data_IF_851135979778
#
_entry.id   IF_851135979778
#
_cell.length_a   1.000
_cell.length_b   1.000
_cell.length_c   1.000
_cell.angle_alpha   90.00
_cell.angle_beta   90.00
_cell.angle_gamma   90.00
#
_symmetry.space_group_name_H-M   'P 1'
#
loop_
_entity.id
_entity.type
_entity.pdbx_description
1 polymer ?
#
# COMPACT_ATOMS: atom_id res chain seq x y z
N UNK A 1 3.29 26.83 28.43
CA UNK A 1 3.22 26.36 26.61
C UNK A 1 4.43 25.32 26.85
N UNK A 2 5.49 25.48 27.76
CA UNK A 2 6.49 24.44 27.85
C UNK A 2 6.02 23.66 29.41
N UNK A 3 5.02 24.01 30.04
CA UNK A 3 4.59 23.02 31.23
C UNK A 3 3.30 21.90 30.30
N UNK A 4 2.85 22.00 29.65
CA UNK A 4 1.63 21.21 28.32
C UNK A 4 2.96 20.44 28.25
N UNK A 5 4.09 20.85 27.40
CA UNK A 5 5.05 19.61 26.56
C UNK A 5 5.87 18.54 27.54
N UNK A 6 5.99 19.48 28.54
CA UNK A 6 6.74 18.62 29.53
C UNK A 6 6.01 17.30 30.28
N UNK A 7 4.66 17.97 30.75
CA UNK A 7 3.93 16.94 30.75
C UNK A 7 3.12 15.67 30.32
N UNK A 8 2.91 16.37 28.56
CA UNK A 8 2.77 15.28 27.89
C UNK A 8 3.50 14.45 27.36
N UNK A 9 5.44 14.84 27.39
CA UNK A 9 6.27 13.93 27.40
C UNK A 9 6.22 13.41 28.63
N UNK A 10 6.39 13.50 30.02
CA UNK A 10 6.31 12.73 31.24
C UNK A 10 5.10 11.51 31.51
N UNK A 11 3.94 12.22 30.86
CA UNK A 11 2.74 10.59 31.00
C UNK A 11 3.21 9.98 29.82
N UNK A 12 3.28 10.42 28.63
CA UNK A 12 3.60 9.15 27.44
C UNK A 12 4.54 7.97 27.59
N UNK A 13 5.30 8.11 28.57
CA UNK A 13 6.91 7.76 28.49
C UNK A 13 6.87 6.42 29.56
N UNK A 14 5.38 5.88 30.64
CA UNK A 14 5.28 5.87 32.06
C UNK A 14 4.67 4.22 31.74
N UNK A 15 3.75 3.91 30.85
CA UNK A 15 3.44 2.73 31.18
C UNK A 15 3.48 1.74 29.74
N UNK A 16 3.82 0.66 30.10
CA UNK A 16 3.84 -0.32 28.90
C UNK A 16 1.79 -0.89 28.49
N UNK A 17 1.41 -0.18 28.63
CA UNK A 17 0.14 0.26 28.36
C UNK A 17 -0.53 1.38 28.19
N UNK A 18 -0.42 2.07 26.39
CA UNK A 18 -1.15 3.46 26.49
C UNK A 18 -2.65 3.32 27.02
N UNK A 19 -3.01 4.30 28.19
CA UNK A 19 -4.10 4.12 28.53
C UNK A 19 -5.36 4.77 28.08
N UNK A 20 -6.36 4.33 27.89
CA UNK A 20 -7.33 4.91 26.94
C UNK A 20 -8.07 7.00 27.23
N UNK A 21 -7.56 7.16 28.64
CA UNK A 21 -7.73 8.10 29.38
C UNK A 21 -6.73 9.03 28.73
N UNK A 22 -5.24 8.92 28.41
CA UNK A 22 -4.31 9.48 27.64
C UNK A 22 -4.27 9.75 26.60
N UNK A 23 -4.94 8.85 25.56
CA UNK A 23 -5.33 9.01 24.24
C UNK A 23 -6.37 9.88 24.19
N UNK A 24 -7.35 10.10 24.97
CA UNK A 24 -9.05 11.16 25.50
C UNK A 24 -8.14 12.49 25.01
N UNK A 25 -7.01 12.51 26.57
CA UNK A 25 -6.84 13.37 26.96
C UNK A 25 -5.73 14.35 25.72
N UNK A 26 -5.12 13.19 25.00
CA UNK A 26 -4.35 13.74 24.13
C UNK A 26 -5.13 14.76 22.80
N UNK A 27 -6.19 13.27 22.82
CA UNK A 27 -7.20 14.17 21.52
C UNK A 27 -7.54 15.66 22.02
N UNK A 28 -8.00 15.71 22.85
CA UNK A 28 -8.48 17.09 23.30
C UNK A 28 -7.70 18.41 23.09
N UNK A 29 -6.38 17.91 23.54
CA UNK A 29 -5.26 18.92 24.06
C UNK A 29 -4.60 19.05 21.98
N UNK A 30 -4.48 18.55 21.31
CA UNK A 30 -4.61 18.74 19.74
C UNK A 30 -6.07 19.52 19.15
N UNK A 31 -7.13 19.07 20.16
CA UNK A 31 -8.42 19.72 19.42
C UNK A 31 -7.89 21.51 20.07
N UNK A 32 -7.66 21.47 21.02
CA UNK A 32 -8.21 23.07 21.43
C UNK A 32 -6.52 23.91 20.93
N UNK A 33 -5.56 23.09 21.24
CA UNK A 33 -3.93 23.50 20.69
C UNK A 33 -3.63 23.06 19.33
N UNK A 34 -4.09 23.60 18.07
CA UNK A 34 -3.54 23.18 16.75
C UNK A 34 -1.87 23.74 16.59
N UNK A 35 -1.60 25.22 17.58
CA UNK A 35 -0.40 24.99 17.00
C UNK A 35 0.45 23.70 16.98
N UNK A 36 0.30 22.85 18.28
CA UNK A 36 1.04 21.90 18.25
C UNK A 36 1.32 20.69 17.46
N UNK A 37 0.23 20.81 16.78
CA UNK A 37 0.06 19.90 15.86
C UNK A 37 1.62 19.82 14.57
N UNK A 38 2.44 20.92 14.66
CA UNK A 38 3.32 21.06 13.99
C UNK A 38 4.75 20.81 14.70
N UNK A 39 4.46 20.10 16.61
CA UNK A 39 5.91 19.85 16.98
C UNK A 39 6.36 19.03 16.68
N UNK A 40 7.63 19.24 17.49
CA UNK A 40 8.27 17.84 17.69
C UNK A 40 7.65 16.58 18.00
N UNK A 41 6.78 16.72 19.43
CA UNK A 41 6.33 16.23 20.31
C UNK A 41 5.07 15.45 19.75
N UNK A 42 4.04 16.38 18.49
CA UNK A 42 2.72 15.73 17.99
C UNK A 42 3.56 14.81 16.96
N UNK A 43 4.80 14.94 16.27
CA UNK A 43 5.59 13.88 15.41
C UNK A 43 5.82 12.44 16.02
N UNK A 44 6.29 13.03 17.58
CA UNK A 44 6.92 11.75 18.18
C UNK A 44 5.96 11.32 19.40
N UNK A 45 4.36 11.47 19.14
CA UNK A 45 3.65 10.87 19.36
C UNK A 45 2.65 9.87 18.87
N UNK A 46 3.27 9.69 17.20
CA UNK A 46 2.53 9.04 16.22
C UNK A 46 2.67 7.66 16.19
N UNK A 47 4.06 7.29 16.41
CA UNK A 47 4.25 5.69 16.93
C UNK A 47 3.43 5.01 17.77
N UNK A 48 2.92 6.09 18.97
CA UNK A 48 2.19 5.24 19.79
C UNK A 48 1.11 5.39 19.73
N UNK A 49 0.38 6.34 18.71
CA UNK A 49 -1.15 6.03 18.69
C UNK A 49 -1.12 5.02 17.58
N UNK A 50 0.20 4.58 16.62
CA UNK A 50 -0.19 3.20 15.77
C UNK A 50 0.20 1.95 16.77
N UNK A 51 0.83 2.52 18.22
CA UNK A 51 0.68 1.58 18.65
C UNK A 51 0.12 0.86 19.31
N UNK A 52 -0.80 1.77 20.25
CA UNK A 52 -2.34 1.68 20.33
C UNK A 52 -3.55 1.44 19.36
N UNK A 53 -3.17 1.64 18.45
CA UNK A 53 -4.33 0.96 17.20
C UNK A 53 -4.26 -0.58 16.88
N UNK A 54 -2.81 -0.86 17.12
CA UNK A 54 -2.54 -1.98 16.95
C UNK A 54 -2.87 -3.24 18.57
N UNK A 55 -3.36 -2.65 19.65
CA UNK A 55 -3.21 -3.41 20.97
C UNK A 55 -4.04 -3.13 21.57
N UNK A 56 -4.81 -1.76 21.59
CA UNK A 56 -5.74 -1.38 22.57
C UNK A 56 -7.17 -2.00 22.08
N UNK A 57 -8.08 -1.46 23.07
CA UNK A 57 -9.86 -1.93 23.35
C UNK A 57 -10.27 -0.96 22.21
N UNK A 58 -11.44 -1.22 21.45
CA UNK A 58 -11.89 -1.00 20.95
C UNK A 58 -12.15 0.54 20.79
N UNK A 59 -12.59 1.13 22.15
CA UNK A 59 -12.40 2.59 22.38
C UNK A 59 -11.13 3.20 22.23
N UNK A 60 -10.13 2.98 22.55
CA UNK A 60 -8.57 3.44 22.48
C UNK A 60 -8.52 3.50 20.91
N UNK A 61 -8.50 2.32 19.81
CA UNK A 61 -8.79 2.46 18.72
C UNK A 61 -9.31 3.32 18.14
N UNK A 62 -10.90 3.62 18.25
CA UNK A 62 -11.63 4.79 18.21
C UNK A 62 -11.17 6.11 18.25
N UNK A 63 -10.55 6.39 19.68
CA UNK A 63 -9.71 7.35 19.79
C UNK A 63 -8.52 8.26 19.14
N UNK A 64 -7.88 6.72 18.64
CA UNK A 64 -6.14 6.79 17.87
C UNK A 64 -6.89 7.36 16.65
N UNK A 65 -8.01 6.75 15.80
CA UNK A 65 -8.52 7.03 14.39
C UNK A 65 -9.27 8.35 14.93
N UNK A 66 -9.70 9.11 15.51
CA UNK A 66 -10.00 10.60 15.56
C UNK A 66 -8.76 11.41 15.47
N UNK A 67 -8.31 10.91 16.73
CA UNK A 67 -6.85 11.40 16.71
C UNK A 67 -6.28 11.65 15.31
N UNK A 68 -5.72 10.76 14.96
CA UNK A 68 -5.36 10.46 13.06
C UNK A 68 -5.90 11.17 12.40
N UNK A 69 -7.21 11.28 12.14
CA UNK A 69 -7.95 12.32 11.31
C UNK A 69 -7.59 13.85 11.56
N UNK A 70 -7.64 14.16 12.99
CA UNK A 70 -6.95 15.27 13.11
C UNK A 70 -5.78 15.30 12.79
N UNK A 71 -4.82 15.33 13.13
CA UNK A 71 -3.22 15.41 12.83
C UNK A 71 -3.52 15.47 10.93
N UNK A 72 -3.81 14.31 10.36
CA UNK A 72 -4.40 14.24 9.02
C UNK A 72 -4.63 15.85 7.98
N UNK A 73 -5.74 15.97 8.95
CA UNK A 73 -6.45 17.42 8.52
C UNK A 73 -5.35 18.62 8.51
N UNK A 74 -4.89 18.46 9.59
CA UNK A 74 -3.70 19.32 9.64
C UNK A 74 -2.66 19.61 8.44
N UNK A 75 -2.00 18.37 7.64
CA UNK A 75 -1.07 18.11 6.99
C UNK A 75 -0.79 19.31 5.82
N UNK A 76 -2.34 19.73 5.46
CA UNK A 76 -2.61 20.69 4.48
C UNK A 76 -2.18 21.94 4.86
N UNK A 77 -2.41 22.39 5.98
CA UNK A 77 -2.18 23.45 6.37
C UNK A 77 -0.23 23.71 6.95
N UNK A 78 0.22 22.68 6.94
CA UNK A 78 2.06 22.80 7.69
C UNK A 78 2.60 23.10 6.93
N UNK A 79 3.67 23.20 7.45
CA UNK A 79 5.26 23.32 6.58
C UNK A 79 5.14 21.60 5.76
N UNK A 80 5.32 21.51 4.48
CA UNK A 80 5.43 20.43 3.69
C UNK A 80 6.51 19.14 4.37
N UNK A 81 7.19 19.50 4.76
CA UNK A 81 8.22 18.51 5.12
C UNK A 81 8.10 18.00 6.79
N UNK A 82 7.23 19.02 7.27
CA UNK A 82 6.61 18.65 9.04
C UNK A 82 5.37 17.51 8.65
N UNK A 83 4.74 17.71 7.42
CA UNK A 83 3.07 17.27 7.12
C UNK A 83 3.86 15.63 6.39
N UNK A 84 4.98 15.71 5.81
CA UNK A 84 5.55 13.89 5.60
C UNK A 84 6.25 13.44 6.28
N UNK A 85 6.83 14.52 7.12
CA UNK A 85 7.39 13.58 8.07
C UNK A 85 7.08 12.57 8.93
N UNK A 86 5.61 13.63 9.45
CA UNK A 86 4.42 12.69 10.32
C UNK A 86 3.36 12.03 9.45
N UNK A 87 3.59 12.08 7.93
CA UNK A 87 2.48 11.19 7.15
C UNK A 87 3.52 9.87 6.97
N UNK A 88 4.74 9.93 6.40
CA UNK A 88 5.92 8.50 6.45
C UNK A 88 5.47 7.87 8.04
N UNK A 89 5.41 8.27 9.32
CA UNK A 89 5.50 7.58 10.20
C UNK A 89 4.66 7.23 10.61
N UNK A 90 3.38 8.26 9.92
CA UNK A 90 1.81 7.99 10.19
C UNK A 90 1.34 6.29 9.84
N UNK A 91 2.25 5.96 8.44
CA UNK A 91 2.42 4.99 7.22
C UNK A 91 2.55 3.38 8.01
N UNK A 92 2.74 3.36 9.16
CA UNK A 92 3.14 2.37 9.69
C UNK A 92 1.89 1.86 9.81
N UNK A 93 0.43 2.68 10.36
CA UNK A 93 -0.36 2.23 10.72
C UNK A 93 -1.61 1.28 9.58
N UNK A 94 -0.66 1.52 8.12
CA UNK A 94 -1.70 0.88 7.03
C UNK A 94 -1.65 -1.07 7.34
N UNK A 95 -0.98 -1.67 7.85
CA UNK A 95 -1.16 -2.75 7.83
C UNK A 95 -2.47 -3.50 8.84
N UNK A 96 -2.21 -2.08 9.95
CA UNK A 96 -3.38 -2.36 10.91
C UNK A 96 -4.64 -2.00 10.55
N UNK A 97 -4.89 -0.74 9.97
CA UNK A 97 -5.79 -0.02 9.01
C UNK A 97 -6.90 -1.04 8.03
N UNK A 98 -5.74 -1.73 7.20
CA UNK A 98 -6.50 -3.22 6.26
C UNK A 98 -6.86 -4.18 7.29
N UNK A 99 -5.91 -4.73 8.54
CA UNK A 99 -7.08 -5.25 9.55
C UNK A 99 -7.93 -4.89 9.79
N UNK A 100 -8.08 -3.81 10.65
CA UNK A 100 -9.65 -3.04 10.74
C UNK A 100 -10.87 -3.26 9.74
N UNK A 101 -10.05 -2.93 8.58
CA UNK A 101 -11.05 -2.78 7.44
C UNK A 101 -11.45 -4.63 7.15
N UNK A 102 -11.03 -5.31 7.83
CA UNK A 102 -11.75 -6.57 7.34
C UNK A 102 -12.71 -7.52 8.66
N UNK A 103 -11.91 -6.99 9.91
CA UNK A 103 -12.45 -7.55 11.15
C UNK A 103 -13.24 -6.58 12.10
N UNK A 104 -13.55 -5.60 11.75
CA UNK A 104 -14.13 -4.83 12.35
C UNK A 104 -15.73 -4.03 11.94
N UNK A 105 -16.48 -3.58 12.88
CA UNK A 105 -17.73 -3.28 12.25
C UNK A 105 -17.57 -1.87 10.85
N UNK A 106 -18.68 -1.61 10.61
CA UNK A 106 -18.86 -0.94 9.70
C UNK A 106 -18.44 0.48 10.03
N UNK A 107 -18.67 0.84 11.26
CA UNK A 107 -18.06 2.25 11.79
C UNK A 107 -17.30 2.87 11.68
N UNK A 108 -16.23 1.83 12.03
CA UNK A 108 -15.00 1.77 11.93
C UNK A 108 -14.29 2.15 10.28
N UNK A 109 -15.03 1.36 9.74
CA UNK A 109 -14.26 1.53 8.02
C UNK A 109 -14.36 2.78 7.52
N UNK A 110 -14.95 3.78 7.83
CA UNK A 110 -15.10 4.60 6.94
C UNK A 110 -13.93 5.69 7.38
N UNK A 111 -13.75 5.55 8.56
CA UNK A 111 -12.22 6.82 8.92
C UNK A 111 -11.35 5.55 8.57
N UNK A 112 -10.64 4.08 9.17
CA UNK A 112 -9.91 3.55 8.38
C UNK A 112 -9.65 3.69 6.55
N UNK A 113 -10.51 3.26 6.06
CA UNK A 113 -10.54 3.48 4.55
C UNK A 113 -9.99 4.51 4.16
N UNK A 114 -10.59 5.84 4.86
CA UNK A 114 -10.34 7.52 4.62
C UNK A 114 -8.28 7.92 4.97
N UNK A 115 -8.22 7.16 6.36
CA UNK A 115 -6.82 7.21 6.14
C UNK A 115 -5.90 6.14 5.31
N UNK A 116 -6.70 4.72 5.32
CA UNK A 116 -5.55 4.13 3.68
C UNK A 116 -5.57 4.80 2.93
N UNK A 117 -6.37 5.57 2.37
CA UNK A 117 -6.54 6.43 1.31
C UNK A 117 -5.74 7.75 1.58
N UNK A 118 -4.89 8.23 2.19
CA UNK A 118 -4.37 9.47 2.37
C UNK A 118 -2.52 8.92 3.09
N UNK A 119 -2.48 7.82 3.02
CA UNK A 119 -1.53 7.51 3.66
C UNK A 119 -0.51 7.08 2.84
N UNK A 120 0.92 7.76 2.59
CA UNK A 120 1.88 7.38 1.77
C UNK A 120 2.29 6.16 1.78
N UNK A 121 2.77 5.12 0.84
CA UNK A 121 3.02 3.97 1.04
C UNK A 121 3.37 3.29 -0.52
N UNK A 122 3.63 2.13 -0.66
CA UNK A 122 4.25 1.45 -1.55
C UNK A 122 3.52 0.38 -2.70
N UNK A 123 3.37 0.63 -3.72
CA UNK A 123 3.01 -0.49 -4.51
C UNK A 123 3.89 -1.69 -5.08
N UNK A 124 4.01 -2.68 -4.26
CA UNK A 124 4.95 -4.28 -4.88
C UNK A 124 4.14 -4.93 -5.74
N UNK A 125 4.17 -4.76 -7.02
CA UNK A 125 3.78 -6.17 -8.16
C UNK A 125 4.99 -7.26 -8.27
N UNK A 126 4.25 -8.50 -7.54
CA UNK A 126 5.60 -9.50 -8.03
C UNK A 126 5.11 -10.17 -9.53
N UNK A 127 5.75 -10.46 -10.30
CA UNK A 127 5.15 -11.26 -11.29
C UNK A 127 5.99 -12.71 -11.22
N UNK A 128 4.94 -13.82 -10.74
CA UNK A 128 5.77 -15.32 -10.35
C UNK A 128 5.98 -16.30 -11.44
N UNK A 129 4.95 -16.24 -12.54
CA UNK A 129 4.99 -17.09 -13.44
C UNK A 129 3.95 -16.76 -14.41
N UNK A 130 4.00 -17.46 -15.56
CA UNK A 130 3.14 -17.80 -16.60
C UNK A 130 2.88 -18.94 -17.39
N UNK A 131 1.75 -19.55 -16.85
CA UNK A 131 1.19 -21.04 -17.52
C UNK A 131 0.84 -20.83 -19.15
N UNK A 132 0.79 -22.05 -19.63
CA UNK A 132 0.51 -22.07 -20.79
C UNK A 132 0.72 -21.14 -22.14
N UNK A 133 1.95 -20.58 -21.92
CA UNK A 133 2.06 -19.39 -22.78
C UNK A 133 2.87 -19.55 -23.91
N UNK A 134 2.18 -20.70 -25.01
CA UNK A 134 2.31 -21.65 -26.25
C UNK A 134 2.33 -20.46 -27.22
N UNK A 135 2.98 -20.83 -28.52
CA UNK A 135 2.49 -20.19 -29.51
C UNK A 135 3.05 -21.10 -30.72
N UNK A 136 2.05 -21.01 -31.73
CA UNK A 136 1.88 -21.82 -33.16
C UNK A 136 3.37 -22.14 -33.02
N UNK A 137 4.62 -22.28 -33.06
CA UNK A 137 6.16 -22.83 -32.96
C UNK A 137 6.24 -23.18 -31.76
N UNK A 138 5.52 -23.85 -30.81
CA UNK A 138 5.98 -24.57 -29.91
C UNK A 138 6.20 -23.08 -28.30
N UNK A 139 8.04 -23.37 -27.95
CA UNK A 139 8.00 -23.16 -26.75
C UNK A 139 8.17 -21.26 -26.99
N UNK A 140 8.28 -20.67 -26.11
CA UNK A 140 8.47 -18.86 -25.72
C UNK A 140 9.16 -18.38 -25.17
N UNK A 141 10.20 -17.43 -25.89
CA UNK A 141 10.78 -16.17 -24.95
C UNK A 141 10.06 -15.00 -24.15
N UNK A 142 10.13 -15.80 -23.32
CA UNK A 142 8.55 -14.48 -22.70
C UNK A 142 9.55 -13.51 -21.65
N UNK A 143 8.48 -12.65 -21.62
CA UNK A 143 8.64 -11.44 -20.80
C UNK A 143 7.23 -10.75 -20.64
N UNK A 144 7.18 -9.93 -19.39
CA UNK A 144 5.88 -9.14 -18.88
C UNK A 144 6.55 -7.94 -19.17
N UNK A 145 6.04 -6.68 -19.75
CA UNK A 145 5.65 -5.78 -19.38
C UNK A 145 4.49 -4.68 -18.83
N UNK A 146 4.64 -4.12 -17.60
CA UNK A 146 3.89 -3.77 -16.32
C UNK A 146 3.76 -2.17 -16.52
N UNK A 147 2.79 -1.87 -16.70
CA UNK A 147 2.59 -0.26 -16.82
C UNK A 147 1.44 0.13 -15.74
N UNK A 148 1.99 0.90 -14.92
CA UNK A 148 0.72 1.84 -14.10
C UNK A 148 0.47 2.89 -14.29
N UNK A 149 -0.83 3.04 -14.73
CA UNK A 149 -1.51 4.30 -15.03
C UNK A 149 -0.92 5.06 -16.43
N UNK A 150 -0.08 5.96 -16.66
CA UNK A 150 0.53 6.32 -17.70
C UNK A 150 2.23 6.85 -17.31
N UNK A 151 2.28 6.38 -16.38
CA UNK A 151 4.01 6.20 -15.50
C UNK A 151 4.66 5.33 -16.88
N UNK A 152 6.15 4.99 -16.77
CA UNK A 152 6.78 4.84 -17.69
C UNK A 152 6.60 3.06 -17.57
N UNK A 153 7.18 1.98 -18.24
CA UNK A 153 7.09 0.69 -18.22
C UNK A 153 8.02 0.54 -17.92
N UNK A 154 8.08 -0.84 -16.63
CA UNK A 154 8.62 -1.65 -16.74
C UNK A 154 8.78 -3.09 -16.88
N UNK A 155 10.13 -3.83 -16.87
CA UNK A 155 9.78 -5.15 -17.91
C UNK A 155 10.40 -6.52 -16.84
N UNK A 156 9.72 -7.61 -16.58
CA UNK A 156 10.75 -8.98 -16.27
C UNK A 156 11.72 -9.27 -17.34
N UNK A 157 13.27 -10.07 -16.74
CA UNK A 157 13.77 -10.29 -17.85
C UNK A 157 13.03 -11.13 -18.43
N UNK A 158 13.48 -11.66 -19.72
CA UNK A 158 13.20 -12.92 -20.95
C UNK A 158 13.76 -14.49 -20.48
N UNK A 159 12.50 -15.28 -20.47
CA UNK A 159 13.03 -16.52 -19.68
C UNK A 159 12.66 -17.43 -21.35
N UNK A 160 13.73 -17.85 -21.81
CA UNK A 160 14.21 -18.57 -23.33
C UNK A 160 13.19 -19.82 -23.19
N UNK A 161 12.68 -20.55 -24.48
CA UNK A 161 12.21 -21.19 -24.68
C UNK A 161 11.44 -22.10 -23.46
N UNK A 162 10.52 -21.30 -23.11
CA UNK A 162 9.71 -22.10 -21.77
C UNK A 162 7.98 -21.19 -22.56
N UNK A 163 6.99 -22.58 -21.59
CA UNK A 163 5.70 -22.32 -21.82
C UNK A 163 5.35 -21.91 -20.69
N UNK A 164 5.64 -22.03 -19.61
CA UNK A 164 5.12 -21.68 -18.38
C UNK A 164 6.33 -21.02 -17.63
N UNK A 165 7.26 -20.01 -18.23
CA UNK A 165 8.21 -19.24 -17.62
C UNK A 165 8.08 -18.74 -15.98
N UNK A 166 8.98 -18.76 -14.91
CA UNK A 166 9.24 -18.29 -13.79
C UNK A 166 9.97 -17.26 -13.71
N UNK A 167 9.47 -16.01 -13.22
CA UNK A 167 10.33 -14.64 -13.09
C UNK A 167 10.50 -14.93 -11.95
N UNK A 168 9.57 -14.41 -11.07
CA UNK A 168 9.19 -14.10 -9.47
C UNK A 168 10.04 -12.96 -9.34
N UNK A 169 10.13 -11.63 -10.46
CA UNK A 169 10.21 -10.83 -10.13
C UNK A 169 9.77 -9.54 -9.47
N UNK A 170 9.80 -8.73 -8.60
CA UNK A 170 9.09 -7.36 -7.49
C UNK A 170 9.05 -6.38 -8.44
N UNK A 171 8.02 -5.69 -8.68
CA UNK A 171 8.66 -4.27 -9.10
C UNK A 171 7.81 -3.48 -8.26
N UNK A 172 8.45 -2.34 -7.26
CA UNK A 172 7.77 -1.28 -6.73
C UNK A 172 7.97 0.39 -7.30
N UNK A 173 6.47 0.78 -6.83
CA UNK A 173 6.10 2.08 -7.05
C UNK A 173 6.20 2.75 -6.21
N UNK A 174 6.61 4.15 -5.48
CA UNK A 174 6.57 4.77 -3.96
C UNK A 174 5.52 5.45 -4.21
N UNK A 175 4.81 6.20 -3.18
CA UNK A 175 3.70 7.26 -3.80
C UNK A 175 3.49 7.91 -2.20
N UNK A 176 3.48 9.37 -2.47
CA UNK A 176 2.91 10.19 -1.49
C UNK A 176 1.81 10.22 -0.94
N UNK A 177 0.64 9.58 -1.94
CA UNK A 177 -0.69 9.08 -1.77
C UNK A 177 -1.11 7.98 -2.79
N UNK A 178 -2.11 7.14 -2.29
CA UNK A 178 -2.10 5.71 -2.73
C UNK A 178 -2.58 6.04 -4.32
N UNK A 179 -2.49 5.76 -5.28
CA UNK A 179 -2.59 5.28 -6.60
C UNK A 179 -4.60 5.00 -7.01
N UNK A 180 -5.42 5.95 -6.39
CA UNK A 180 -6.53 5.21 -6.40
C UNK A 180 -7.79 5.95 -7.67
N UNK A 181 -7.88 5.12 -8.29
CA UNK A 181 -8.65 4.70 -9.52
C UNK A 181 -7.59 4.32 -10.68
N UNK A 182 -6.48 4.00 -10.21
CA UNK A 182 -5.23 3.67 -11.33
C UNK A 182 -5.18 2.09 -11.37
N UNK A 183 -5.02 1.87 -13.23
CA UNK A 183 -4.77 0.54 -13.14
C UNK A 183 -4.01 -0.21 -13.55
N UNK A 184 -2.82 -1.12 -13.00
CA UNK A 184 -1.87 -2.02 -13.42
C UNK A 184 -2.20 -2.81 -14.62
N UNK A 185 -1.79 -2.47 -15.96
CA UNK A 185 -1.32 -3.06 -16.74
C UNK A 185 -0.53 -3.89 -17.52
N UNK A 186 -0.81 -4.85 -17.40
CA UNK A 186 0.39 -6.38 -17.77
C UNK A 186 0.17 -6.88 -18.99
N UNK A 187 1.32 -6.79 -20.00
CA UNK A 187 1.68 -7.55 -20.95
C UNK A 187 2.32 -8.54 -21.11
N UNK A 188 1.94 -10.07 -21.30
CA UNK A 188 3.48 -10.62 -21.47
C UNK A 188 3.47 -10.88 -23.20
N UNK A 189 4.79 -11.05 -23.09
CA UNK A 189 5.18 -10.98 -25.07
C UNK A 189 6.24 -11.83 -25.35
N UNK A 190 6.26 -12.16 -26.29
CA UNK A 190 7.61 -13.67 -26.60
C UNK A 190 8.50 -12.57 -27.35
N UNK A 191 9.97 -12.93 -27.33
CA UNK A 191 10.50 -12.30 -27.94
C UNK A 191 11.60 -12.96 -28.90
N UNK A 192 11.33 -13.12 -30.42
CA UNK A 192 11.86 -13.73 -31.07
C UNK A 192 12.60 -13.56 -32.08
N UNK A 193 13.09 -13.22 -33.43
CA UNK A 193 14.32 -13.06 -34.20
C UNK A 193 13.96 -12.21 -34.93
N UNK A 194 12.56 -12.15 -35.26
CA UNK A 194 11.71 -11.50 -35.87
C UNK A 194 10.52 -10.72 -35.38
N UNK A 195 10.82 -10.21 -34.13
CA UNK A 195 10.82 -9.15 -33.70
C UNK A 195 9.23 -9.60 -32.07
N UNK A 196 9.00 -8.59 -31.49
CA UNK A 196 8.04 -9.44 -30.34
C UNK A 196 6.53 -9.39 -30.84
N UNK A 197 5.91 -10.53 -30.33
CA UNK A 197 4.64 -11.06 -30.25
C UNK A 197 4.17 -10.68 -29.38
N UNK A 198 2.75 -10.72 -28.90
CA UNK A 198 1.97 -10.64 -27.92
C UNK A 198 1.23 -11.93 -27.45
N UNK A 199 1.43 -12.31 -26.06
CA UNK A 199 0.92 -13.49 -25.57
C UNK A 199 -0.10 -13.89 -25.00
N UNK A 200 -0.85 -12.02 -24.80
CA UNK A 200 -1.77 -11.90 -23.92
C UNK A 200 -2.01 -10.55 -23.27
N UNK A 201 -2.89 -10.23 -22.34
CA UNK A 201 -2.75 -9.27 -21.18
C UNK A 201 -3.23 -9.44 -20.34
N UNK A 202 -3.50 -8.67 -19.18
CA UNK A 202 -4.19 -8.62 -18.08
C UNK A 202 -4.60 -7.37 -17.57
N UNK A 203 -5.72 -6.48 -17.21
CA UNK A 203 -5.55 -5.01 -15.94
C UNK A 203 -6.07 -5.42 -14.76
N UNK A 204 -5.24 -4.60 -14.05
CA UNK A 204 -6.01 -5.18 -12.43
C UNK A 204 -6.49 -3.45 -11.76
N UNK A 205 -7.48 -3.05 -10.97
CA UNK A 205 -7.43 -2.34 -10.53
C UNK A 205 -6.85 -1.92 -9.21
N UNK A 206 -6.55 -1.18 -8.80
CA UNK A 206 -5.62 -1.14 -7.70
C UNK A 206 -6.01 -0.51 -6.52
N UNK A 207 -7.30 -0.12 -6.07
CA UNK A 207 -8.40 0.02 -5.46
C UNK A 207 -8.35 -0.58 -4.37
N UNK A 208 -8.89 -1.98 -4.74
CA UNK A 208 -9.16 -3.20 -3.96
C UNK A 208 -7.75 -3.49 -3.19
N UNK A 209 -6.31 -3.39 -3.77
CA UNK A 209 -5.31 -3.51 -3.13
C UNK A 209 -4.87 -3.02 -2.19
N UNK A 210 -5.31 -1.33 -1.94
CA UNK A 210 -5.32 -0.47 -0.92
C UNK A 210 -5.72 -0.58 0.54
N UNK A 211 -7.00 -1.25 0.05
CA UNK A 211 -8.14 -1.85 1.41
C UNK A 211 -7.44 -2.90 1.79
N UNK A 212 -7.43 -3.76 0.83
CA UNK A 212 -7.30 -5.55 1.68
C UNK A 212 -5.71 -5.62 1.77
N UNK A 213 -4.90 -4.93 0.99
CA UNK A 213 -3.16 -5.10 1.73
C UNK A 213 -2.92 -6.12 0.66
N UNK A 214 -3.25 -6.97 0.64
CA UNK A 214 -2.58 -7.91 -0.59
C UNK A 214 -3.70 -8.17 -1.41
N UNK A 215 -3.15 -8.86 -2.71
CA UNK A 215 -4.13 -8.88 -3.79
C UNK A 215 -3.22 -10.10 -4.77
N UNK A 216 -3.70 -11.61 -4.45
CA UNK A 216 -2.70 -12.29 -5.20
C UNK A 216 -4.06 -13.89 -6.14
N UNK A 217 -3.20 -13.74 -7.04
CA UNK A 217 -3.56 -14.95 -8.04
C UNK A 217 -3.44 -15.89 -9.72
N UNK A 218 -3.70 -16.12 -9.86
CA UNK A 218 -4.04 -16.80 -11.57
C UNK A 218 -4.81 -16.07 -11.89
N UNK A 219 -4.88 -14.72 -13.38
CA UNK A 219 -5.36 -14.53 -13.64
C UNK A 219 -5.27 -14.64 -15.37
N UNK A 220 -6.25 -14.87 -15.99
CA UNK A 220 -6.36 -15.49 -17.28
C UNK A 220 -5.83 -14.01 -18.23
N UNK A 221 -5.34 -14.19 -18.85
CA UNK A 221 -4.56 -13.19 -20.65
C UNK A 221 -5.35 -13.08 -21.67
N UNK A 222 -6.23 -11.85 -21.23
CA UNK A 222 -6.74 -12.15 -22.63
C UNK A 222 -6.27 -11.91 -23.89
N UNK A 223 -6.51 -12.06 -24.91
CA UNK A 223 -5.82 -11.90 -26.59
C UNK A 223 -7.02 -11.63 -27.33
N UNK A 224 -6.55 -10.85 -28.44
CA UNK A 224 -7.21 -10.28 -29.44
C UNK A 224 -7.89 -11.15 -30.48
N UNK A 225 -6.90 -12.23 -30.96
CA UNK A 225 -7.22 -12.97 -31.55
C UNK A 225 -8.14 -14.46 -31.37
N UNK A 226 -9.73 -14.57 -31.88
CA UNK A 226 -10.69 -15.55 -31.07
C UNK A 226 -10.44 -16.76 -31.42
N UNK A 227 -8.95 -17.28 -31.83
CA UNK A 227 -8.72 -18.43 -32.02
C UNK A 227 -8.01 -19.45 -30.69
N UNK A 228 -8.03 -19.73 -29.50
CA UNK A 228 -7.25 -20.30 -28.88
C UNK A 228 -8.12 -20.16 -27.47
N UNK A 229 -8.83 -20.89 -27.20
CA UNK A 229 -9.38 -21.23 -25.72
C UNK A 229 -8.44 -21.81 -25.10
N UNK A 230 -7.28 -21.72 -24.98
CA UNK A 230 -5.90 -22.04 -24.40
C UNK A 230 -6.18 -21.08 -22.88
N UNK A 231 -6.61 -21.56 -21.66
CA UNK A 231 -6.32 -21.02 -20.55
C UNK A 231 -4.70 -20.48 -20.18
N UNK A 232 -4.48 -19.38 -21.18
CA UNK A 232 -2.99 -18.81 -20.75
C UNK A 232 -3.60 -18.25 -19.37
N UNK A 233 -2.37 -18.35 -18.29
CA UNK A 233 -2.49 -17.63 -16.88
C UNK A 233 -1.37 -16.87 -16.57
N UNK A 234 -1.41 -15.79 -15.77
CA UNK A 234 -0.28 -15.24 -15.21
C UNK A 234 -0.46 -15.48 -13.57
N UNK A 235 0.22 -15.28 -12.80
CA UNK A 235 0.48 -15.37 -11.64
C UNK A 235 1.13 -14.58 -10.95
N UNK A 236 0.07 -13.63 -10.45
CA UNK A 236 0.59 -12.52 -9.86
C UNK A 236 0.27 -12.22 -8.41
N UNK A 237 0.97 -11.52 -7.66
CA UNK A 237 0.97 -10.71 -6.14
C UNK A 237 0.70 -8.69 -6.38
N UNK A 238 0.26 -8.21 -5.46
CA UNK A 238 0.63 -7.69 -5.64
C UNK A 238 0.25 -6.93 -4.06
N UNK A 239 1.48 -5.85 -3.46
CA UNK A 239 1.01 -5.59 -2.39
C UNK A 239 0.97 -3.86 -1.96
N UNK A 240 0.19 -3.65 -1.13
CA UNK A 240 0.22 -2.08 -0.42
C UNK A 240 0.54 -2.26 0.59
N UNK A 241 2.00 -1.33 0.88
CA UNK A 241 2.64 -1.57 2.50
C UNK A 241 3.16 0.06 2.58
N UNK A 242 3.80 0.39 3.64
CA UNK A 242 4.39 1.33 3.80
C UNK A 242 5.65 0.89 3.66
N UNK A 243 6.65 0.13 3.49
CA UNK A 243 7.74 -0.91 2.96
C UNK A 243 7.79 -0.58 1.52
N UNK A 244 9.09 -0.17 1.15
CA UNK A 244 9.78 -0.44 0.15
C UNK A 244 10.50 -2.27 0.23
N UNK A 245 10.03 -3.14 -0.59
CA UNK A 245 9.90 -4.03 -0.78
C UNK A 245 11.94 -4.46 -0.99
N UNK A 246 12.31 -5.09 0.35
CA UNK A 246 13.99 -5.01 0.75
C UNK A 246 14.47 -6.30 -0.33
N UNK A 247 14.14 -5.96 -1.64
CA UNK A 247 14.45 -7.21 -2.36
C UNK A 247 15.91 -6.14 -3.43
N UNK A 248 16.05 -5.15 -3.18
CA UNK A 248 16.76 -4.54 -4.11
C UNK A 248 18.45 -4.08 -3.44
N UNK A 249 19.02 -5.58 -2.40
CA UNK A 249 20.64 -5.12 -2.04
C UNK A 249 21.13 -6.64 -2.33
#
# INVERSE_FOLDING_TARGET
MEDVKSALERELWSTATINEEVLKTLHVIFINFPKLHISEAATLCIPHLVGALKSGSEAAQDSVLDTFFLLKQSWSTMPIDIAKSQAIIAAEAIPILQMLMKTCPPSFHERADTLLHCLPGCLTVTIKRGNNLKQSMGSTNAFCQLTLGNGPPKQTKVVNHSTSPEWKEGFTWAFDVPPKGQKLHIVCKSKNTFGKSSLGRVTIQIDKVVTEGVYSGLFSLNHDSNKDVSSRTLEIEILWSNRISNDDI
#
